data_IF_398515347566
#
_entry.id   IF_398515347566
#
_cell.length_a   1.000
_cell.length_b   1.000
_cell.length_c   1.000
_cell.angle_alpha   90.00
_cell.angle_beta   90.00
_cell.angle_gamma   90.00
#
_symmetry.space_group_name_H-M   'P 1'
#
loop_
_entity.id
_entity.type
_entity.pdbx_description
1 polymer ?
#
# COMPACT_ATOMS: atom_id res chain seq x y z
N UNK A 1 -2.86 -8.48 3.68
CA UNK A 1 -2.19 -6.59 3.28
C UNK A 1 -4.06 -6.56 2.81
N UNK A 2 -4.63 -5.42 3.70
CA UNK A 2 -5.79 -5.04 3.40
C UNK A 2 -5.84 -3.77 2.43
N UNK A 3 -6.85 -2.95 2.27
CA UNK A 3 -6.50 -1.61 1.47
C UNK A 3 -6.22 -0.55 1.68
N UNK A 4 -6.12 -0.43 3.39
CA UNK A 4 -5.26 0.52 3.93
C UNK A 4 -3.64 0.12 3.45
N UNK A 5 -3.33 -0.49 4.31
CA UNK A 5 -1.86 -1.57 4.14
C UNK A 5 -1.50 -0.77 2.41
N UNK A 6 -2.19 -0.95 1.33
CA UNK A 6 -1.64 -1.14 0.11
C UNK A 6 -1.65 0.43 -0.77
N UNK A 7 -2.92 0.51 -0.04
CA UNK A 7 -3.01 2.49 -0.37
C UNK A 7 -1.45 3.08 0.59
N UNK A 8 -1.33 2.56 2.20
CA UNK A 8 -0.25 3.75 2.37
C UNK A 8 1.39 3.71 1.90
N UNK A 9 1.11 2.42 1.39
CA UNK A 9 2.33 1.56 1.02
C UNK A 9 2.73 2.36 -0.79
N UNK A 10 1.33 2.46 -1.55
CA UNK A 10 1.33 3.25 -2.71
C UNK A 10 1.70 4.56 -2.74
N UNK A 11 1.58 4.95 -1.47
CA UNK A 11 1.63 6.92 -1.14
C UNK A 11 2.98 6.80 -0.41
N UNK A 12 3.51 6.54 -0.09
CA UNK A 12 5.27 6.51 0.77
C UNK A 12 5.98 6.20 -0.49
N UNK A 13 5.78 5.37 -1.52
CA UNK A 13 6.43 5.07 -2.32
C UNK A 13 6.67 6.15 -3.43
N UNK A 14 5.31 6.38 -3.76
CA UNK A 14 5.08 7.36 -4.96
C UNK A 14 5.60 8.57 -4.34
N UNK A 15 5.61 9.38 -3.09
CA UNK A 15 5.61 10.55 -2.52
C UNK A 15 7.29 10.21 -2.07
N UNK A 16 7.75 9.37 -2.37
CA UNK A 16 9.39 9.20 -1.86
C UNK A 16 9.32 9.20 -0.33
N UNK A 17 8.31 8.70 0.78
CA UNK A 17 8.32 9.80 1.79
C UNK A 17 9.70 9.05 2.84
N UNK A 18 9.95 8.28 2.51
CA UNK A 18 11.16 7.48 3.29
C UNK A 18 12.37 7.86 2.78
N UNK A 19 12.72 9.46 1.47
CA UNK A 19 14.10 9.39 1.35
C UNK A 19 14.51 10.10 2.02
N UNK A 20 16.40 9.62 2.55
CA UNK A 20 16.88 10.60 3.22
C UNK A 20 16.99 9.93 4.95
N UNK A 21 15.82 8.96 4.94
CA UNK A 21 15.18 8.71 6.50
C UNK A 21 16.57 7.41 7.02
N UNK A 22 17.23 7.17 7.40
CA UNK A 22 18.68 6.32 7.37
C UNK A 22 17.64 5.06 8.76
N UNK A 23 17.35 6.20 9.82
CA UNK A 23 17.21 4.78 10.98
C UNK A 23 15.36 4.28 10.90
N UNK A 24 15.56 3.14 10.68
CA UNK A 24 14.31 1.97 10.38
C UNK A 24 13.04 2.84 11.93
N UNK A 25 13.50 2.86 12.84
CA UNK A 25 12.13 3.20 13.76
C UNK A 25 12.15 4.97 13.59
N UNK A 26 12.40 5.86 12.72
CA UNK A 26 11.98 7.04 12.30
C UNK A 26 10.71 6.95 11.56
N UNK A 27 9.48 7.44 12.60
CA UNK A 27 8.28 7.70 11.71
C UNK A 27 8.12 8.78 10.58
N UNK A 28 7.42 8.13 9.76
CA UNK A 28 7.41 9.48 8.62
C UNK A 28 5.80 9.16 8.43
N UNK A 29 5.19 10.70 8.03
CA UNK A 29 4.11 10.93 8.02
C UNK A 29 3.21 10.15 6.20
N UNK A 30 2.71 9.17 6.29
CA UNK A 30 1.84 8.90 5.16
C UNK A 30 1.12 10.02 4.32
N UNK A 31 1.43 10.28 3.51
CA UNK A 31 0.79 11.31 2.27
C UNK A 31 -0.33 10.96 1.83
N UNK A 32 -1.01 11.77 1.13
CA UNK A 32 -2.55 11.36 0.51
C UNK A 32 -3.60 11.17 1.52
N UNK A 33 -3.64 11.12 2.74
CA UNK A 33 -4.43 10.01 3.59
C UNK A 33 -5.54 11.44 3.76
N UNK A 34 -7.12 11.43 4.14
CA UNK A 34 -7.21 13.11 5.00
C UNK A 34 -7.34 12.73 6.43
N UNK A 35 -6.71 11.44 6.83
CA UNK A 35 -6.55 11.12 8.55
C UNK A 35 -4.75 11.22 7.95
N UNK A 36 -4.11 11.84 9.59
CA UNK A 36 -2.46 11.60 9.69
C UNK A 36 -2.94 10.29 9.88
N UNK A 37 -1.76 9.79 9.31
CA UNK A 37 -0.54 8.27 10.19
C UNK A 37 0.46 8.47 10.00
N UNK A 38 1.27 8.10 10.69
CA UNK A 38 2.78 7.74 10.88
C UNK A 38 3.11 6.13 10.72
N UNK A 39 4.25 6.08 9.90
CA UNK A 39 4.87 5.07 9.65
C UNK A 39 6.38 4.59 9.93
N UNK A 40 6.91 3.36 10.70
CA UNK A 40 8.08 3.51 10.45
C UNK A 40 8.19 2.25 9.50
N UNK A 41 10.14 2.01 9.18
CA UNK A 41 10.21 1.03 8.19
C UNK A 41 9.67 -0.35 8.88
N UNK A 42 10.37 -0.27 10.00
CA UNK A 42 10.01 -1.50 10.91
C UNK A 42 8.77 -2.06 11.63
N UNK A 43 7.57 -1.01 11.54
CA UNK A 43 6.40 -1.53 11.22
C UNK A 43 6.03 -1.97 9.77
N UNK A 44 6.59 -2.27 8.96
CA UNK A 44 5.88 -1.82 7.57
C UNK A 44 6.80 -2.85 7.03
N UNK A 45 7.22 -4.34 7.07
CA UNK A 45 7.64 -4.95 6.04
C UNK A 45 7.49 -5.15 5.45
N UNK A 46 6.23 -5.27 4.73
CA UNK A 46 5.73 -5.75 3.22
C UNK A 46 6.14 -4.36 2.51
N UNK A 47 6.48 -3.04 2.93
CA UNK A 47 6.80 -2.16 1.94
C UNK A 47 8.75 -2.29 1.11
N UNK A 48 8.03 -3.33 0.25
CA UNK A 48 10.05 -3.94 -0.09
C UNK A 48 10.89 -3.31 -0.49
N UNK A 49 10.01 -2.13 -1.32
CA UNK A 49 11.33 -0.73 -1.43
C UNK A 49 12.08 -0.38 -0.74
N UNK A 50 11.38 -0.38 0.56
CA UNK A 50 12.04 0.58 1.84
C UNK A 50 13.02 -0.65 2.82
N UNK A 51 13.20 -1.58 2.11
CA UNK A 51 14.57 -2.63 2.51
C UNK A 51 15.59 -2.96 1.50
N UNK A 52 16.83 -3.05 1.68
CA UNK A 52 18.05 -3.14 0.88
C UNK A 52 17.75 -4.86 0.59
N UNK A 53 17.93 -4.71 -0.78
CA UNK A 53 18.04 -5.78 -1.50
C UNK A 53 16.84 -6.63 -1.68
N UNK A 54 15.70 -5.97 -1.34
CA UNK A 54 14.19 -6.42 -1.86
C UNK A 54 13.88 -5.27 -3.32
N UNK A 55 14.74 -4.15 -3.75
CA UNK A 55 14.45 -3.39 -4.79
C UNK A 55 14.07 -3.77 -5.68
N UNK A 56 14.58 -5.21 -6.58
CA UNK A 56 14.16 -5.91 -7.66
C UNK A 56 12.22 -6.45 -7.57
N UNK A 57 12.51 -6.62 -6.17
CA UNK A 57 11.18 -7.70 -5.81
C UNK A 57 10.02 -6.41 -5.84
N UNK A 58 10.18 -5.39 -5.20
CA UNK A 58 9.55 -3.90 -5.08
C UNK A 58 9.24 -3.86 -6.64
N UNK A 59 9.80 -3.55 -7.56
CA UNK A 59 9.81 -3.66 -8.95
C UNK A 59 8.75 -4.69 -9.80
N UNK A 60 9.61 -5.73 -9.63
CA UNK A 60 8.46 -6.80 -9.95
C UNK A 60 7.16 -6.67 -9.73
N UNK A 61 6.68 -6.84 -8.23
CA UNK A 61 5.37 -6.36 -7.12
C UNK A 61 5.02 -5.45 -8.41
N UNK A 62 5.13 -4.46 -8.02
CA UNK A 62 4.76 -3.24 -8.81
C UNK A 62 4.21 -3.66 -9.85
N UNK A 63 5.54 -3.62 -11.07
CA UNK A 63 5.47 -3.82 -12.49
C UNK A 63 3.83 -5.04 -12.40
N UNK A 64 3.75 -6.25 -12.35
CA UNK A 64 2.73 -7.00 -11.94
C UNK A 64 1.40 -6.45 -11.08
N UNK A 65 1.21 -5.77 -10.53
CA UNK A 65 0.08 -5.15 -10.07
C UNK A 65 -0.42 -3.94 -11.12
N UNK A 66 0.45 -3.36 -11.64
CA UNK A 66 0.09 -2.19 -12.83
C UNK A 66 -0.28 -2.74 -14.30
N UNK A 67 0.39 -4.22 -14.28
CA UNK A 67 -0.40 -4.98 -15.78
C UNK A 67 -1.75 -6.03 -15.62
N UNK A 68 -2.06 -5.86 -14.21
CA UNK A 68 -3.21 -6.46 -13.75
C UNK A 68 -4.41 -5.86 -13.99
N UNK A 69 -5.19 -6.47 -14.28
CA UNK A 69 -7.04 -6.19 -14.97
C UNK A 69 -7.48 -5.74 -13.05
N UNK A 70 -7.12 -6.40 -11.78
CA UNK A 70 -7.43 -5.53 -10.36
C UNK A 70 -6.41 -6.38 -9.79
N UNK A 71 -7.55 -6.19 -8.21
CA UNK A 71 -6.27 -6.72 -6.78
C UNK A 71 -7.34 -7.82 -6.49
N UNK A 72 -7.44 -9.00 -5.74
CA UNK A 72 -8.25 -9.57 -5.16
C UNK A 72 -7.93 -9.36 -3.81
N UNK A 73 -8.66 -8.90 -2.60
CA UNK A 73 -8.27 -9.26 -1.54
C UNK A 73 -9.20 -9.61 -0.35
N UNK A 74 -8.92 -10.33 -0.10
CA UNK A 74 -9.55 -10.84 1.53
C UNK A 74 -10.01 -9.79 2.66
N UNK A 75 -11.00 -9.31 2.48
CA UNK A 75 -11.36 -8.22 3.44
C UNK A 75 -12.97 -7.79 2.89
N UNK A 76 -13.74 -7.06 3.70
CA UNK A 76 -15.27 -6.80 3.29
C UNK A 76 -15.19 -5.08 2.99
N UNK A 77 -15.87 -4.39 2.24
CA UNK A 77 -16.10 -2.78 2.04
C UNK A 77 -16.32 -2.18 3.01
N UNK A 78 -17.24 -2.50 3.76
CA UNK A 78 -17.85 -2.35 5.11
C UNK A 78 -16.49 -1.69 5.84
N UNK A 79 -15.63 -2.52 6.02
CA UNK A 79 -14.54 -2.55 7.38
C UNK A 79 -13.69 -1.24 7.19
N UNK A 80 -13.55 -0.82 5.83
CA UNK A 80 -12.38 -0.01 5.18
C UNK A 80 -13.09 0.57 4.12
N UNK A 81 -13.91 1.18 4.16
CA UNK A 81 -14.74 1.73 2.69
C UNK A 81 -13.60 3.26 2.22
N UNK A 82 -13.17 3.82 3.04
CA UNK A 82 -12.53 5.11 2.69
C UNK A 82 -11.37 4.65 1.55
N UNK A 83 -10.57 3.70 2.15
CA UNK A 83 -9.20 3.09 1.78
C UNK A 83 -9.29 2.48 0.76
N UNK A 84 -10.18 1.42 0.56
CA UNK A 84 -11.03 0.64 -0.64
C UNK A 84 -10.76 1.78 -2.08
N UNK A 85 -11.97 2.77 -1.88
CA UNK A 85 -11.99 3.61 -2.61
C UNK A 85 -10.64 4.59 -3.17
N UNK A 86 -10.21 4.79 -1.95
CA UNK A 86 -8.46 5.84 -2.02
C UNK A 86 -7.34 5.17 -2.69
N UNK A 87 -7.50 3.45 -2.86
CA UNK A 87 -6.92 2.43 -3.72
C UNK A 87 -6.97 2.76 -5.09
N UNK A 88 -8.44 2.26 -5.59
CA UNK A 88 -8.80 2.12 -6.31
C UNK A 88 -8.92 3.54 -7.46
N UNK A 89 -8.85 4.54 -6.93
CA UNK A 89 -8.54 6.02 -7.44
C UNK A 89 -7.08 5.60 -7.31
N UNK A 90 -5.90 5.67 -6.83
CA UNK A 90 -4.71 5.56 -6.93
C UNK A 90 -3.83 5.01 -8.01
N UNK A 91 -4.82 3.49 -8.22
CA UNK A 91 -4.06 2.90 -9.30
C UNK A 91 -5.18 2.87 -10.72
N UNK A 92 -6.39 3.89 -10.71
CA UNK A 92 -7.08 3.97 -11.75
C UNK A 92 -7.60 2.38 -12.32
N UNK A 93 -7.96 1.83 -11.19
CA UNK A 93 -8.50 0.43 -11.33
C UNK A 93 -10.11 0.55 -11.51
N UNK A 94 -10.94 -0.46 -12.64
CA UNK A 94 -11.82 -0.42 -12.79
C UNK A 94 -12.71 -0.80 -11.43
N UNK A 95 -11.77 -2.49 -10.72
CA UNK A 95 -12.56 -2.99 -9.81
C UNK A 95 -11.58 -3.42 -8.75
N UNK A 96 -11.78 -3.61 -7.75
CA UNK A 96 -10.97 -4.04 -6.64
C UNK A 96 -12.31 -5.50 -6.26
N UNK A 97 -11.83 -6.91 -6.53
CA UNK A 97 -12.15 -7.73 -6.14
C UNK A 97 -12.50 -8.40 -4.49
N UNK A 98 -13.60 -8.54 -3.69
CA UNK A 98 -13.27 -8.19 -2.37
C UNK A 98 -13.83 -9.81 -2.05
N UNK A 99 -13.24 -10.40 -1.90
CA UNK A 99 -13.42 -11.86 -1.30
C UNK A 99 -13.90 -12.04 0.19
N UNK A 100 -15.09 -12.18 0.74
CA UNK A 100 -15.36 -12.35 1.66
C UNK A 100 -16.01 -14.01 1.84
N UNK A 101 -15.21 -14.54 2.83
CA UNK A 101 -15.73 -16.00 3.32
C UNK A 101 -16.65 -16.47 3.75
N UNK A 102 -17.67 -16.07 2.96
CA UNK A 102 -19.23 -16.48 3.83
C UNK A 102 -19.23 -17.95 4.35
N UNK A 103 -19.35 -18.04 5.12
CA UNK A 103 -19.01 -20.13 5.72
C UNK A 103 -20.87 -20.07 5.49
#
# INVERSE_FOLDING_TARGET
MCAFCVLCQHNVERFNAYDGVLDYNHPVVVPGLEKRFEVTRAQAPGFFRGWPGWEKFADDVERARAEADGVVMNTFVEMEPEYVAGYAAARAMKDVLIFVHDN
#
